data_IF_142803070130
#
_entry.id   IF_142803070130
#
_cell.length_a   1.000
_cell.length_b   1.000
_cell.length_c   1.000
_cell.angle_alpha   90.00
_cell.angle_beta   90.00
_cell.angle_gamma   90.00
#
_symmetry.space_group_name_H-M   'P 1'
#
loop_
_entity.id
_entity.type
_entity.pdbx_description
1 polymer ?
#
# COMPACT_ATOMS: atom_id res chain seq x y z
N UNK A 1 21.81 12.90 25.27
CA UNK A 1 20.65 13.06 25.92
C UNK A 1 19.36 12.90 24.82
N UNK A 2 19.39 12.37 24.12
CA UNK A 2 18.26 12.76 23.20
C UNK A 2 16.58 13.44 24.02
N UNK A 3 16.10 13.99 23.96
CA UNK A 3 14.53 14.23 24.37
C UNK A 3 13.70 13.90 23.59
N UNK A 4 12.99 12.62 24.32
CA UNK A 4 11.62 11.94 23.75
C UNK A 4 10.60 12.71 23.97
N UNK A 5 9.55 13.22 22.86
CA UNK A 5 8.68 14.43 22.96
C UNK A 5 7.78 12.86 22.76
N UNK A 6 6.99 12.93 23.58
CA UNK A 6 5.38 12.34 24.01
C UNK A 6 4.45 13.08 23.43
N UNK A 7 3.63 12.91 22.54
CA UNK A 7 2.61 13.24 22.05
C UNK A 7 1.41 12.32 21.57
N UNK A 8 -0.07 12.45 22.76
CA UNK A 8 -0.93 11.28 23.02
C UNK A 8 -0.33 9.95 23.38
N UNK A 9 0.26 10.08 23.93
CA UNK A 9 1.20 8.90 24.88
C UNK A 9 2.18 7.94 24.64
N UNK A 10 2.26 8.21 23.13
CA UNK A 10 3.49 7.39 22.23
C UNK A 10 4.54 8.32 22.31
N UNK A 11 5.95 7.47 22.34
CA UNK A 11 7.47 8.09 21.79
C UNK A 11 7.30 8.54 20.89
N UNK A 12 7.58 10.05 20.46
CA UNK A 12 7.90 10.26 19.18
C UNK A 12 9.82 10.02 19.51
N UNK A 13 10.36 9.60 19.10
CA UNK A 13 11.56 9.30 18.58
C UNK A 13 12.38 10.18 17.45
N UNK A 14 12.63 11.69 17.64
CA UNK A 14 13.47 12.51 16.59
C UNK A 14 14.80 11.80 16.72
N UNK A 15 15.10 11.41 15.65
CA UNK A 15 16.56 11.20 15.15
C UNK A 15 17.17 12.22 14.82
N UNK A 16 18.24 12.53 16.04
CA UNK A 16 18.85 13.49 15.51
C UNK A 16 19.58 13.76 14.35
N UNK A 17 19.05 15.16 12.90
CA UNK A 17 19.63 14.94 12.03
C UNK A 17 21.28 15.79 11.79
N UNK A 18 22.18 15.19 12.85
CA UNK A 18 23.64 16.01 12.11
C UNK A 18 24.34 14.33 12.88
N UNK A 19 24.90 13.63 11.44
CA UNK A 19 26.08 13.04 11.73
C UNK A 19 26.42 13.08 10.32
N UNK A 20 27.98 13.34 9.93
CA UNK A 20 28.48 13.29 8.71
C UNK A 20 28.94 11.81 8.07
N UNK A 21 28.14 10.63 8.42
CA UNK A 21 28.06 9.53 8.08
C UNK A 21 27.28 8.77 7.49
N UNK A 22 27.67 8.36 6.28
CA UNK A 22 26.18 7.49 5.29
C UNK A 22 25.29 6.69 5.90
N UNK A 23 24.71 7.40 6.82
CA UNK A 23 23.33 6.33 7.57
C UNK A 23 22.72 5.78 6.70
N UNK A 24 22.80 3.86 6.15
CA UNK A 24 22.03 3.44 5.48
C UNK A 24 20.53 3.29 5.94
N UNK A 25 19.69 3.87 5.01
CA UNK A 25 18.33 4.11 5.36
C UNK A 25 17.36 2.43 5.26
N UNK A 26 17.20 2.39 6.47
CA UNK A 26 16.29 1.18 6.11
C UNK A 26 14.48 1.72 6.45
N UNK A 27 14.46 0.78 5.25
CA UNK A 27 12.92 1.24 3.97
C UNK A 27 12.15 -0.28 4.27
N UNK A 28 10.86 0.27 4.86
CA UNK A 28 9.88 -0.62 4.52
C UNK A 28 8.66 -0.41 3.34
N UNK A 29 8.57 -1.66 3.29
CA UNK A 29 7.43 -1.45 2.32
C UNK A 29 6.63 -2.74 2.63
N UNK A 30 4.98 -1.96 2.87
CA UNK A 30 4.10 -2.83 2.82
C UNK A 30 3.19 -3.60 1.66
N UNK A 31 3.10 -4.91 1.64
CA UNK A 31 2.25 -5.47 0.80
C UNK A 31 1.44 -6.18 1.76
N UNK A 32 0.39 -6.33 0.63
CA UNK A 32 -0.85 -7.20 0.93
C UNK A 32 -1.27 -8.08 -0.13
N UNK A 33 -1.37 -9.48 0.40
CA UNK A 33 -2.47 -10.24 -0.52
C UNK A 33 -3.72 -10.36 -0.58
N UNK A 34 -3.86 -9.97 -1.49
CA UNK A 34 -5.82 -9.73 -2.20
C UNK A 34 -5.99 -10.91 -3.33
N UNK A 35 -7.89 -10.99 -3.62
CA UNK A 35 -7.84 -11.78 -5.00
C UNK A 35 -8.01 -11.31 -5.84
N UNK A 36 -7.38 -11.90 -6.67
CA UNK A 36 -6.93 -11.15 -8.39
C UNK A 36 -8.04 -10.95 -8.88
N UNK A 37 -7.56 -9.17 -9.09
CA UNK A 37 -9.02 -8.47 -9.64
C UNK A 37 -9.88 -8.92 -10.79
N UNK A 38 -9.12 -9.85 -11.47
CA UNK A 38 -9.98 -10.28 -12.68
C UNK A 38 -11.06 -11.21 -12.19
N UNK A 39 -10.67 -11.94 -10.87
CA UNK A 39 -11.47 -12.53 -10.30
C UNK A 39 -13.23 -12.24 -10.41
N UNK A 40 -14.12 -13.48 -11.04
CA UNK A 40 -15.38 -13.25 -10.53
C UNK A 40 -15.93 -13.45 -8.89
N UNK A 41 -16.49 -12.39 -8.56
CA UNK A 41 -16.54 -12.13 -7.11
C UNK A 41 -18.21 -12.86 -6.73
N UNK A 42 -18.30 -13.68 -6.13
CA UNK A 42 -19.74 -14.44 -5.80
C UNK A 42 -20.03 -13.53 -4.17
N UNK A 43 -21.49 -13.64 -4.77
CA UNK A 43 -22.06 -13.72 -2.84
C UNK A 43 -22.84 -14.39 -2.41
N UNK A 44 -22.80 -14.96 -1.61
CA UNK A 44 -23.52 -15.98 -1.06
C UNK A 44 -23.96 -15.66 0.39
N UNK A 45 -25.32 -15.64 1.03
CA UNK A 45 -25.74 -15.28 2.34
C UNK A 45 -25.16 -14.23 2.70
N UNK A 46 -24.88 -12.64 1.98
CA UNK A 46 -24.26 -11.62 2.86
C UNK A 46 -22.62 -11.62 2.83
N UNK A 47 -21.76 -13.11 2.40
CA UNK A 47 -20.94 -12.89 2.14
C UNK A 47 -19.95 -13.41 1.18
N UNK A 48 -18.70 -12.69 0.93
CA UNK A 48 -17.80 -13.21 -0.55
C UNK A 48 -17.30 -14.60 -0.45
N UNK A 49 -18.27 -14.94 -1.34
CA UNK A 49 -17.03 -16.50 -1.54
C UNK A 49 -15.71 -16.38 -2.47
N UNK A 50 -14.56 -16.92 -1.64
CA UNK A 50 -13.23 -16.57 -2.13
C UNK A 50 -12.71 -17.93 -2.36
N UNK A 51 -13.09 -18.69 -2.15
CA UNK A 51 -12.99 -20.01 -2.22
C UNK A 51 -12.53 -20.68 -3.50
N UNK A 52 -13.15 -19.80 -4.84
CA UNK A 52 -12.40 -20.60 -5.84
C UNK A 52 -11.15 -19.07 -6.51
N UNK A 53 -10.72 -18.14 -5.86
CA UNK A 53 -10.16 -16.80 -6.05
C UNK A 53 -8.48 -17.14 -5.97
N UNK A 54 -8.08 -17.37 -7.42
CA UNK A 54 -6.57 -16.62 -7.56
C UNK A 54 -6.29 -15.57 -6.48
N UNK A 55 -5.54 -15.98 -5.33
CA UNK A 55 -4.42 -14.73 -4.41
C UNK A 55 -3.38 -14.61 -5.03
N UNK A 56 -3.38 -12.86 -4.86
CA UNK A 56 -2.21 -12.51 -5.48
C UNK A 56 -1.89 -10.87 -4.75
N UNK A 57 -0.71 -10.60 -5.14
CA UNK A 57 0.29 -9.09 -4.53
C UNK A 57 -0.99 -8.10 -4.99
N UNK A 58 -1.42 -7.43 -4.45
CA UNK A 58 -2.14 -5.75 -4.87
C UNK A 58 -1.01 -5.16 -6.00
N UNK A 59 -1.95 -4.78 -7.00
CA UNK A 59 -1.19 -4.35 -8.05
C UNK A 59 -0.39 -3.39 -7.38
N UNK A 60 -0.91 -1.84 -6.66
CA UNK A 60 -0.23 -0.82 -6.40
C UNK A 60 0.75 -1.53 -5.45
N UNK A 61 0.82 -2.53 -4.77
CA UNK A 61 2.31 -2.58 -3.52
C UNK A 61 3.33 -2.75 -4.79
N UNK A 62 3.05 -3.73 -6.10
CA UNK A 62 4.15 -3.66 -6.79
C UNK A 62 5.05 -2.45 -7.05
N UNK A 63 4.47 -1.33 -7.95
CA UNK A 63 4.97 -0.10 -7.57
C UNK A 63 5.77 0.65 -6.25
N UNK A 64 5.08 0.54 -5.35
CA UNK A 64 5.58 0.78 -3.91
C UNK A 64 7.04 0.02 -3.81
N UNK A 65 7.06 -1.51 -4.23
CA UNK A 65 8.09 -2.35 -3.88
C UNK A 65 9.52 -1.86 -5.07
N UNK A 66 8.93 -1.20 -6.17
CA UNK A 66 10.02 -0.51 -7.09
C UNK A 66 10.58 0.93 -6.80
N UNK A 67 9.38 1.64 -6.54
CA UNK A 67 10.06 3.05 -5.56
C UNK A 67 10.82 2.54 -4.16
N UNK A 68 10.77 1.77 -3.54
CA UNK A 68 11.24 1.51 -1.99
C UNK A 68 12.81 0.96 -2.86
N UNK A 69 12.77 0.03 -3.63
CA UNK A 69 14.22 -0.62 -4.30
C UNK A 69 15.43 0.35 -4.76
N UNK A 70 14.27 1.28 -6.10
CA UNK A 70 14.87 2.76 -6.38
C UNK A 70 15.26 3.79 -5.21
N UNK A 71 14.94 3.57 -3.69
CA UNK A 71 15.49 4.68 -3.08
C UNK A 71 16.85 3.86 -2.75
N UNK A 72 16.71 2.36 -2.18
CA UNK A 72 17.66 1.87 -1.76
C UNK A 72 18.92 2.08 -2.67
N UNK A 73 18.50 2.00 -3.75
CA UNK A 73 19.68 2.12 -5.01
C UNK A 73 20.37 3.87 -5.03
N UNK A 74 19.61 4.56 -4.86
CA UNK A 74 20.42 6.12 -4.62
C UNK A 74 20.88 6.63 -3.28
N UNK A 75 20.37 5.47 -2.17
CA UNK A 75 20.93 6.17 -0.86
C UNK A 75 21.32 5.24 -0.40
N UNK A 76 21.45 3.65 -0.46
CA UNK A 76 21.96 2.83 0.22
C UNK A 76 20.77 2.01 1.37
N UNK A 77 21.19 1.40 2.43
CA UNK A 77 20.41 0.98 3.30
C UNK A 77 19.76 -0.44 2.70
N UNK A 78 18.52 -0.84 3.21
CA UNK A 78 17.71 -2.18 2.87
C UNK A 78 16.57 -1.96 3.14
N UNK A 79 16.09 -2.84 2.09
CA UNK A 79 14.35 -2.81 1.66
C UNK A 79 13.51 -4.58 2.69
N UNK A 80 12.72 -4.14 3.43
CA UNK A 80 12.11 -4.98 3.89
C UNK A 80 10.38 -5.28 3.34
N UNK A 81 10.43 -5.90 3.11
CA UNK A 81 8.70 -6.10 3.35
C UNK A 81 8.45 -6.77 4.03
N UNK A 82 6.93 -6.06 4.92
CA UNK A 82 6.12 -6.55 5.74
C UNK A 82 4.94 -6.67 5.36
N UNK A 83 4.16 -8.24 5.60
CA UNK A 83 2.73 -8.04 5.83
C UNK A 83 2.13 -8.72 7.18
N UNK A 84 0.81 -7.87 7.09
CA UNK A 84 -0.13 -9.02 7.80
C UNK A 84 -1.31 -10.11 7.70
N UNK A 85 -0.86 -11.10 7.84
CA UNK A 85 -1.60 -12.36 7.64
C UNK A 85 -1.49 -13.63 8.14
N UNK A 86 -1.75 -15.01 7.40
CA UNK A 86 -1.25 -16.22 7.99
C UNK A 86 -0.65 -16.65 6.85
N UNK A 87 0.03 -17.73 7.07
CA UNK A 87 0.96 -18.26 6.31
C UNK A 87 0.77 -18.52 4.50
N UNK A 88 -0.52 -18.29 4.59
CA UNK A 88 -0.85 -18.35 3.09
C UNK A 88 -0.31 -16.81 2.52
N UNK A 89 0.51 -15.86 3.02
CA UNK A 89 0.98 -14.55 3.01
C UNK A 89 2.67 -14.71 2.40
N UNK A 90 3.12 -15.60 2.48
CA UNK A 90 4.08 -16.32 2.64
C UNK A 90 4.50 -15.97 1.15
N UNK A 91 3.55 -16.36 -0.05
CA UNK A 91 3.70 -16.45 -1.25
C UNK A 91 3.96 -14.87 -1.45
N UNK A 92 3.15 -13.91 -1.75
CA UNK A 92 3.43 -12.94 -1.68
C UNK A 92 4.74 -12.04 -1.49
N UNK A 93 5.48 -12.21 -0.48
CA UNK A 93 6.29 -11.91 0.33
C UNK A 93 7.68 -12.44 -0.21
N UNK A 94 7.49 -13.80 -0.79
CA UNK A 94 8.64 -13.96 -2.10
C UNK A 94 8.91 -13.87 -3.16
N UNK A 95 7.70 -13.21 -3.66
CA UNK A 95 7.10 -12.97 -4.94
C UNK A 95 7.89 -11.36 -4.81
N UNK A 96 7.64 -10.76 -3.90
CA UNK A 96 8.44 -9.14 -3.50
C UNK A 96 10.24 -9.69 -3.23
N UNK A 97 10.26 -10.54 -2.70
CA UNK A 97 11.90 -10.89 -2.86
C UNK A 97 12.92 -11.13 -4.20
N UNK A 98 11.68 -12.04 -4.68
CA UNK A 98 11.95 -12.84 -6.11
C UNK A 98 12.59 -10.69 -6.92
N UNK A 99 11.62 -10.15 -6.72
CA UNK A 99 11.74 -8.70 -7.03
C UNK A 99 12.91 -7.85 -7.34
N UNK A 100 13.65 -8.36 -5.63
CA UNK A 100 14.90 -7.55 -5.03
C UNK A 100 15.03 -7.15 -3.60
N UNK A 101 13.84 -7.56 -2.80
CA UNK A 101 13.49 -7.09 -1.31
C UNK A 101 14.50 -7.91 -0.38
N UNK A 102 15.45 -7.23 0.34
CA UNK A 102 16.09 -7.86 1.24
C UNK A 102 15.72 -8.63 2.11
N UNK A 103 15.16 -8.24 3.02
CA UNK A 103 13.93 -9.03 4.02
C UNK A 103 12.32 -9.26 3.86
N UNK A 104 11.97 -10.21 4.44
CA UNK A 104 10.56 -10.46 4.32
C UNK A 104 10.24 -10.61 6.16
N UNK A 105 8.87 -9.78 6.33
CA UNK A 105 8.70 -10.03 7.47
C UNK A 105 6.89 -10.45 7.42
N UNK A 106 6.48 -11.39 8.29
CA UNK A 106 5.04 -11.40 8.18
C UNK A 106 5.00 -11.71 9.68
N UNK A 107 3.41 -10.47 10.02
CA UNK A 107 3.07 -10.80 11.55
C UNK A 107 1.65 -11.60 11.47
N UNK A 108 1.78 -12.39 12.53
CA UNK A 108 0.38 -12.91 12.48
C UNK A 108 0.07 -13.22 13.79
N UNK A 109 -1.27 -13.57 14.36
CA UNK A 109 -1.34 -14.18 15.60
C UNK A 109 -2.67 -15.20 15.14
N UNK A 110 -2.51 -16.12 15.88
CA UNK A 110 -3.96 -17.22 15.39
C UNK A 110 -4.94 -16.88 16.14
N UNK A 111 -4.74 -16.12 17.16
CA UNK A 111 -6.05 -15.68 18.29
C UNK A 111 -6.48 -13.76 17.34
N UNK A 112 -6.45 -13.54 16.30
CA UNK A 112 -6.46 -12.15 15.71
C UNK A 112 -7.65 -12.87 15.25
N UNK A 113 -9.15 -12.47 15.72
CA UNK A 113 -10.07 -12.44 15.39
C UNK A 113 -10.30 -11.48 14.02
N UNK A 114 -11.21 -10.58 13.55
CA UNK A 114 -11.47 -10.03 11.99
C UNK A 114 -10.62 -8.35 12.46
N UNK A 115 -10.09 -8.03 11.53
CA UNK A 115 -9.67 -6.87 12.11
C UNK A 115 -9.94 -5.79 11.00
N UNK A 116 -9.72 -4.90 12.12
CA UNK A 116 -10.22 -3.31 11.38
C UNK A 116 -8.69 -2.37 10.86
N UNK A 117 -8.97 -1.12 10.14
CA UNK A 117 -7.86 -1.00 9.61
C UNK A 117 -7.55 0.09 10.78
N UNK A 118 -8.32 -0.20 12.09
CA UNK A 118 -7.46 0.68 12.66
C UNK A 118 -6.39 -0.38 13.90
N UNK A 119 -6.89 -1.62 14.21
CA UNK A 119 -5.85 -2.35 14.69
C UNK A 119 -4.83 -2.86 13.78
N UNK A 120 -4.88 -3.00 12.70
CA UNK A 120 -3.92 -3.28 11.37
C UNK A 120 -2.94 -1.82 11.31
N UNK A 121 -3.36 -1.26 11.41
CA UNK A 121 -2.04 0.16 11.17
C UNK A 121 -1.63 0.16 12.96
N UNK A 122 -2.23 -0.38 13.80
CA UNK A 122 -1.65 -0.21 15.29
C UNK A 122 -0.53 -1.17 15.48
N UNK A 123 -0.98 -2.30 15.08
CA UNK A 123 0.29 -3.48 14.80
C UNK A 123 1.46 -3.10 13.85
N UNK A 124 0.78 -2.58 12.61
CA UNK A 124 2.35 -2.10 11.65
C UNK A 124 2.99 -1.11 12.13
N UNK A 125 2.59 -0.52 13.13
CA UNK A 125 3.35 1.02 13.83
C UNK A 125 4.00 0.10 14.39
N UNK A 126 4.02 -0.58 15.60
CA UNK A 126 4.92 -1.48 16.49
C UNK A 126 5.84 -1.89 15.43
N UNK A 127 5.57 -2.75 14.37
CA UNK A 127 6.39 -4.13 13.40
C UNK A 127 7.44 -2.85 13.05
N UNK A 128 6.98 -1.67 12.54
CA UNK A 128 7.76 -0.79 11.89
C UNK A 128 8.70 0.29 12.71
N UNK A 129 8.66 0.27 14.15
CA UNK A 129 9.26 1.03 15.00
C UNK A 129 10.27 -0.25 15.51
N UNK A 130 10.13 -1.22 15.61
CA UNK A 130 10.92 -2.28 15.92
C UNK A 130 12.18 -2.27 15.01
N UNK A 131 11.78 -2.22 13.48
CA UNK A 131 12.60 -2.76 12.13
C UNK A 131 13.19 -1.88 12.01
N UNK A 132 13.22 -0.41 12.87
CA UNK A 132 14.07 1.11 13.34
C UNK A 132 14.06 2.11 11.57
N UNK A 133 12.90 1.78 10.85
CA UNK A 133 12.45 2.33 9.81
C UNK A 133 12.61 3.69 9.69
N UNK A 134 13.00 4.27 8.71
CA UNK A 134 13.30 5.55 8.60
C UNK A 134 12.28 6.30 7.12
N UNK A 135 12.01 5.03 6.47
CA UNK A 135 11.01 5.57 5.65
C UNK A 135 10.15 4.25 4.71
N UNK A 136 8.46 4.43 4.61
CA UNK A 136 7.68 3.38 4.79
C UNK A 136 7.26 3.73 3.16
N UNK A 137 7.21 2.80 2.53
CA UNK A 137 6.44 2.84 1.38
C UNK A 137 5.35 1.81 1.10
N UNK A 138 3.93 2.24 0.85
CA UNK A 138 2.38 0.94 0.37
C UNK A 138 2.09 1.38 -1.40
N UNK A 139 0.99 0.23 -1.27
CA UNK A 139 0.29 1.21 -2.48
C UNK A 139 -0.82 2.32 -2.11
N UNK A 140 -1.43 2.64 -3.07
CA UNK A 140 -2.36 3.58 -2.59
C UNK A 140 -3.43 3.47 -2.17
N UNK A 141 -3.73 1.98 -1.99
CA UNK A 141 -4.98 1.33 -2.00
C UNK A 141 -4.95 -0.19 -2.07
N UNK A 142 -5.26 -0.77 -1.20
CA UNK A 142 -5.12 -2.36 -1.47
C UNK A 142 -6.63 -2.78 -2.75
N UNK A 143 -6.37 -3.80 -3.36
CA UNK A 143 -7.44 -3.74 -4.74
C UNK A 143 -8.70 -4.35 -4.21
N UNK A 144 -9.00 -5.35 -2.86
CA UNK A 144 -9.61 -5.75 -2.28
C UNK A 144 -10.84 -4.69 -1.42
N UNK A 145 -10.38 -3.55 -0.84
CA UNK A 145 -10.99 -2.95 0.09
C UNK A 145 -11.07 -1.64 -0.37
N UNK A 146 -10.06 -1.03 -1.17
CA UNK A 146 -9.87 0.36 -2.20
C UNK A 146 -9.79 1.41 -1.01
N UNK A 147 -9.30 1.06 0.37
CA UNK A 147 -10.21 2.05 1.65
C UNK A 147 -8.37 3.53 1.43
N UNK A 148 -7.59 2.75 1.16
CA UNK A 148 -6.44 3.56 0.61
C UNK A 148 -6.17 4.25 2.23
N UNK A 149 -6.73 3.90 3.42
CA UNK A 149 -6.26 4.25 5.40
C UNK A 149 -5.00 4.36 5.46
N UNK A 150 -4.29 3.09 4.52
CA UNK A 150 -3.10 2.61 5.45
C UNK A 150 -2.13 3.74 5.53
N UNK A 151 -1.74 4.20 4.46
CA UNK A 151 -0.71 5.22 4.46
C UNK A 151 -0.53 6.42 5.71
N UNK A 152 -2.06 7.30 5.11
CA UNK A 152 -2.54 8.14 6.63
C UNK A 152 -2.38 7.61 7.77
N UNK A 153 -3.02 6.87 7.99
CA UNK A 153 -3.44 6.00 8.89
C UNK A 153 -1.77 5.64 10.13
N UNK A 154 -0.86 5.11 9.23
CA UNK A 154 0.67 4.83 9.82
C UNK A 154 0.87 5.95 10.08
N UNK A 155 0.86 6.65 9.23
CA UNK A 155 1.80 8.16 9.42
C UNK A 155 1.12 9.08 10.50
N UNK A 156 -0.42 8.79 10.55
CA UNK A 156 -0.53 9.57 12.10
C UNK A 156 -0.15 9.49 13.12
N UNK A 157 -0.29 8.03 13.47
CA UNK A 157 0.08 7.02 14.77
C UNK A 157 1.62 6.79 15.15
N UNK A 158 2.61 7.14 13.93
CA UNK A 158 3.90 7.33 14.02
C UNK A 158 4.02 8.66 14.20
N UNK A 159 3.40 9.73 13.73
CA UNK A 159 3.88 11.02 13.86
C UNK A 159 4.79 11.30 12.74
N UNK A 160 4.69 11.29 11.91
CA UNK A 160 5.47 10.79 10.61
C UNK A 160 5.16 11.93 9.59
N UNK A 161 6.11 12.71 8.20
CA UNK A 161 5.17 13.11 7.39
C UNK A 161 4.67 12.12 6.64
N UNK A 162 3.81 12.31 5.62
CA UNK A 162 2.82 11.74 4.69
C UNK A 162 2.74 12.20 3.85
N UNK A 163 2.60 11.75 2.71
CA UNK A 163 2.37 11.85 1.27
C UNK A 163 1.35 10.84 0.51
N UNK A 164 0.43 10.93 -0.41
CA UNK A 164 -0.68 9.70 -0.75
C UNK A 164 -0.68 9.94 -2.35
N UNK A 165 -0.86 8.66 -2.99
CA UNK A 165 -1.05 8.61 -4.25
C UNK A 165 0.28 9.41 -5.16
N UNK A 166 1.42 9.08 -4.87
CA UNK A 166 2.38 9.93 -5.76
C UNK A 166 2.69 9.24 -6.93
N UNK A 167 2.94 9.75 -8.06
CA UNK A 167 2.89 9.31 -9.48
C UNK A 167 4.64 9.46 -10.31
N UNK A 168 5.14 10.35 -8.85
CA UNK A 168 6.48 10.80 -9.41
C UNK A 168 7.67 10.69 -8.15
N UNK A 169 8.73 9.91 -8.32
CA UNK A 169 10.04 10.54 -7.16
C UNK A 169 10.82 10.31 -7.70
N UNK A 170 11.84 11.23 -6.82
CA UNK A 170 13.33 11.44 -7.17
C UNK A 170 13.98 11.72 -5.91
N UNK A 171 15.31 10.96 -5.48
CA UNK A 171 16.02 11.01 -4.43
C UNK A 171 17.06 11.92 -4.40
N UNK A 172 17.18 13.60 -5.21
CA UNK A 172 18.78 13.78 -5.42
C UNK A 172 18.07 14.98 -4.21
N UNK A 173 19.23 15.24 -3.07
CA UNK A 173 19.21 15.92 -2.06
C UNK A 173 17.70 15.94 -1.12
N UNK A 174 17.51 14.59 -0.80
CA UNK A 174 16.33 14.27 -0.09
C UNK A 174 14.97 14.04 -1.00
N UNK A 175 13.89 13.44 -0.01
CA UNK A 175 13.08 12.78 -1.50
C UNK A 175 12.05 13.92 -1.84
N UNK A 176 11.90 13.73 -3.14
CA UNK A 176 10.94 14.84 -3.58
C UNK A 176 10.21 14.06 -4.45
N UNK A 177 8.72 14.42 -4.50
CA UNK A 177 7.64 13.61 -5.00
C UNK A 177 6.76 14.75 -5.67
N UNK A 178 5.91 13.46 -6.93
CA UNK A 178 5.03 14.65 -7.20
C UNK A 178 3.62 13.56 -7.07
N UNK A 179 2.69 14.34 -6.70
CA UNK A 179 1.49 14.13 -6.74
C UNK A 179 0.35 14.94 -7.60
N UNK A 180 -0.74 14.05 -7.92
CA UNK A 180 -1.64 14.50 -8.61
C UNK A 180 -2.64 15.59 -7.82
N UNK A 181 -3.13 16.73 -8.24
CA UNK A 181 -3.87 17.29 -8.17
C UNK A 181 -5.25 17.77 -8.89
N UNK A 182 -6.34 18.20 -8.48
CA UNK A 182 -7.40 18.84 -9.14
C UNK A 182 -7.01 20.21 -10.09
N UNK A 183 -6.98 19.66 -11.79
CA UNK A 183 -6.33 20.55 -12.74
C UNK A 183 -4.57 20.71 -12.54
N UNK A 184 -4.07 20.03 -11.97
CA UNK A 184 -2.58 19.71 -12.30
C UNK A 184 -1.95 18.66 -11.67
N UNK A 185 -0.36 18.98 -11.21
CA UNK A 185 0.12 18.52 -9.73
C UNK A 185 0.82 19.34 -9.13
N UNK A 186 1.66 18.85 -7.96
CA UNK A 186 2.40 19.34 -6.75
C UNK A 186 3.58 18.50 -6.97
N UNK A 187 4.93 19.79 -6.67
CA UNK A 187 6.33 18.93 -6.56
C UNK A 187 6.06 18.80 -5.08
N UNK A 188 6.36 17.80 -3.86
CA UNK A 188 6.89 18.14 -2.71
C UNK A 188 7.84 17.62 -2.85
N UNK A 189 8.70 17.95 -1.53
CA UNK A 189 9.61 18.02 -0.81
C UNK A 189 9.22 17.16 0.53
N UNK A 190 9.81 16.30 0.99
CA UNK A 190 8.98 15.39 2.20
C UNK A 190 10.34 15.15 3.15
N UNK A 191 10.18 15.67 4.67
CA UNK A 191 10.98 15.38 5.29
C UNK A 191 11.12 13.71 5.98
N UNK A 192 11.94 13.38 6.13
CA UNK A 192 12.06 11.83 6.85
C UNK A 192 12.58 12.01 8.42
N UNK A 193 11.70 10.79 9.33
CA UNK A 193 11.10 9.76 8.52
C UNK A 193 9.52 10.43 7.84
N UNK A 194 8.59 9.25 7.01
CA UNK A 194 8.06 9.63 6.29
C UNK A 194 7.19 7.94 5.86
N UNK A 195 5.80 8.22 5.83
CA UNK A 195 5.20 7.28 5.10
C UNK A 195 4.56 7.83 3.55
N UNK A 196 4.53 6.84 2.46
CA UNK A 196 4.63 7.64 1.03
C UNK A 196 3.34 6.68 0.36
N UNK A 197 2.32 6.38 0.03
CA UNK A 197 1.84 5.21 -0.75
C UNK A 197 2.05 6.29 -2.59
N UNK A 198 2.35 4.69 -3.10
CA UNK A 198 2.15 5.09 -4.90
C UNK A 198 1.06 4.86 -5.14
N UNK A 199 1.05 5.81 -6.34
CA UNK A 199 0.09 5.47 -7.70
C UNK A 199 0.60 4.70 -8.51
N UNK A 200 -0.13 4.66 -9.80
CA UNK A 200 0.56 3.75 -10.97
C UNK A 200 1.33 4.69 -11.92
N UNK A 201 2.65 4.48 -11.96
CA UNK A 201 3.11 5.06 -13.06
C UNK A 201 4.47 6.07 -12.80
N UNK A 202 4.65 5.64 -11.20
CA UNK A 202 5.72 6.16 -10.75
C UNK A 202 7.16 5.76 -11.02
N UNK A 203 6.83 4.07 -11.64
CA UNK A 203 8.37 3.46 -11.93
C UNK A 203 7.51 2.39 -12.96
N UNK A 204 8.50 2.02 -13.91
CA UNK A 204 8.00 0.44 -14.40
C UNK A 204 8.39 -0.52 -13.84
N UNK A 205 7.77 -1.08 -13.08
CA UNK A 205 7.54 -2.06 -12.66
C UNK A 205 8.73 -3.24 -12.90
N UNK A 206 10.19 -3.93 -12.37
CA UNK A 206 11.03 -4.71 -12.88
C UNK A 206 10.38 -5.85 -12.59
N UNK A 207 10.76 -6.77 -13.48
CA UNK A 207 10.34 -8.25 -13.72
C UNK A 207 11.08 -8.90 -13.02
N UNK A 208 10.91 -10.35 -12.32
CA UNK A 208 11.70 -11.29 -11.40
C UNK A 208 12.76 -11.38 -12.35
N UNK A 209 14.00 -11.73 -12.50
CA UNK A 209 15.29 -12.29 -13.12
C UNK A 209 14.77 -14.18 -12.63
N UNK A 210 15.72 -14.79 -13.29
CA UNK A 210 16.20 -16.30 -12.91
C UNK A 210 17.30 -16.43 -11.15
N UNK A 211 17.90 -15.53 -11.33
CA UNK A 211 18.67 -15.60 -9.86
C UNK A 211 17.59 -15.01 -9.15
N UNK A 212 17.09 -14.03 -8.68
CA UNK A 212 16.12 -13.37 -7.70
C UNK A 212 14.99 -14.94 -7.57
N UNK A 213 14.32 -15.16 -8.63
CA UNK A 213 13.75 -16.29 -8.29
C UNK A 213 13.80 -17.59 -7.47
N UNK A 214 15.30 -17.78 -7.90
CA UNK A 214 16.02 -18.94 -7.15
C UNK A 214 15.99 -18.58 -5.58
N UNK A 215 16.70 -17.00 -5.30
CA UNK A 215 16.70 -16.98 -4.09
C UNK A 215 15.68 -16.74 -3.47
N UNK A 216 14.60 -16.38 -3.58
CA UNK A 216 13.32 -16.14 -3.25
C UNK A 216 12.78 -17.71 -2.68
N UNK A 217 12.47 -18.69 -4.20
CA UNK A 217 12.44 -20.59 -3.28
C UNK A 217 13.41 -20.76 -1.87
N UNK A 218 14.37 -19.79 -1.99
CA UNK A 218 15.37 -20.39 -0.74
C UNK A 218 15.22 -19.28 0.52
N UNK A 219 14.48 -18.21 0.15
CA UNK A 219 14.33 -17.10 1.70
C UNK A 219 13.36 -17.42 2.67
N UNK A 220 13.57 -17.68 3.91
CA UNK A 220 13.14 -17.74 4.82
C UNK A 220 12.04 -16.10 5.18
N UNK A 221 11.02 -16.32 5.92
CA UNK A 221 10.15 -15.42 6.25
C UNK A 221 10.12 -15.43 7.63
N UNK A 222 10.79 -14.17 8.08
CA UNK A 222 10.44 -14.22 9.68
C UNK A 222 9.57 -13.85 10.16
N UNK A 223 8.75 -14.40 11.21
CA UNK A 223 7.35 -14.15 11.56
C UNK A 223 7.29 -13.92 13.07
N UNK A 224 6.74 -12.42 13.14
CA UNK A 224 6.33 -12.06 14.68
C UNK A 224 5.50 -12.00 14.90
N UNK A 225 4.88 -12.14 15.74
CA UNK A 225 3.93 -11.72 17.12
C UNK A 225 3.71 -10.79 17.09
N UNK A 226 2.06 -9.75 17.19
CA UNK A 226 2.27 -8.75 18.21
C UNK A 226 1.07 -8.48 18.62
N UNK A 227 0.42 -7.70 19.55
CA UNK A 227 -0.86 -7.67 19.99
C UNK A 227 -1.80 -7.13 19.06
N UNK A 228 -3.21 -6.95 18.49
CA UNK A 228 -3.93 -6.55 17.80
C UNK A 228 -4.75 -5.87 19.18
N UNK A 229 -4.69 -4.39 18.94
CA UNK A 229 -6.34 -3.86 19.33
C UNK A 229 -7.81 -4.67 18.95
N UNK A 230 -8.62 -5.08 19.87
CA UNK A 230 -10.01 -5.23 19.64
C UNK A 230 -10.60 -4.31 18.04
N UNK A 231 -10.66 -4.84 17.50
CA UNK A 231 -11.72 -4.04 15.93
C UNK A 231 -12.76 -3.73 16.64
N UNK A 232 -12.83 -2.07 16.02
CA UNK A 232 -13.97 -1.27 16.25
C UNK A 232 -14.86 -1.17 15.28
N UNK A 233 -15.03 -1.59 14.14
CA UNK A 233 -15.78 -1.50 12.64
C UNK A 233 -16.15 -3.47 12.92
N UNK A 234 -17.57 -3.79 12.41
CA UNK A 234 -17.22 -4.75 11.43
C UNK A 234 -18.16 -4.93 10.28
N UNK A 235 -17.57 -5.69 9.09
CA UNK A 235 -18.62 -5.76 8.11
C UNK A 235 -19.88 -7.04 8.57
N UNK A 236 -21.12 -6.18 8.36
CA UNK A 236 -22.50 -7.22 8.76
C UNK A 236 -23.05 -7.73 7.41
N UNK A 237 -22.67 -6.75 6.20
CA UNK A 237 -23.05 -7.51 4.99
C UNK A 237 -22.55 -7.30 3.77
N UNK A 238 -22.15 -8.38 2.83
CA UNK A 238 -22.05 -7.98 1.62
C UNK A 238 -23.33 -7.90 0.20
N UNK A 239 -23.22 -6.89 -0.54
CA UNK A 239 -24.16 -7.17 -1.91
C UNK A 239 -23.85 -6.82 -3.04
N UNK A 240 -24.07 -7.70 -4.39
CA UNK A 240 -23.68 -7.55 -5.26
C UNK A 240 -23.88 -5.62 -5.72
N UNK A 241 -23.59 -5.04 -6.53
CA UNK A 241 -23.94 -3.40 -6.80
C UNK A 241 -25.25 -3.97 -8.03
N UNK A 242 -26.27 -2.91 -7.56
CA UNK A 242 -27.52 -3.05 -8.40
C UNK A 242 -26.75 -2.95 -10.05
N UNK A 243 -27.41 -4.20 -10.69
CA UNK A 243 -27.60 -4.16 -12.23
C UNK A 243 -27.90 -2.87 -12.62
N UNK A 244 -26.74 -2.33 -13.89
CA UNK A 244 -27.03 -1.04 -14.47
C UNK A 244 -28.16 -1.19 -15.34
N UNK A 245 -28.86 -0.07 -15.82
CA UNK A 245 -29.72 -0.62 -16.75
C UNK A 245 -29.47 -0.38 -18.13
N UNK A 246 -30.06 -1.37 -18.94
CA UNK A 246 -29.26 -1.23 -20.20
C UNK A 246 -28.49 0.55 -21.13
N UNK A 247 -28.01 0.31 -20.98
CA UNK A 247 -27.68 1.81 -21.89
C UNK A 247 -28.40 1.53 -23.72
N UNK A 248 -28.58 3.06 -23.96
CA UNK A 248 -29.23 2.88 -25.19
C UNK A 248 -27.92 3.16 -26.18
N UNK A 249 -28.53 2.60 -27.43
CA UNK A 249 -26.92 2.43 -28.18
C UNK A 249 -27.87 3.42 -29.61
N UNK A 250 -27.11 4.24 -30.10
CA UNK A 250 -27.17 4.65 -31.28
C UNK A 250 -26.04 4.25 -32.06
N UNK A 251 -26.72 3.69 -33.64
CA UNK A 251 -25.99 3.64 -34.45
C UNK A 251 -25.16 4.33 -35.83
N UNK A 252 -25.89 5.70 -35.36
CA UNK A 252 -25.98 6.62 -36.90
C UNK A 252 -25.61 7.81 -36.04
N UNK A 253 -24.50 8.60 -37.01
CA UNK A 253 -23.66 9.81 -36.67
C UNK A 253 -24.75 10.46 -36.72
N UNK A 254 -26.04 10.50 -36.88
CA UNK A 254 -27.06 11.14 -37.25
C UNK A 254 -28.09 11.76 -35.99
N UNK A 255 -27.48 10.59 -34.93
CA UNK A 255 -28.36 10.65 -33.69
C UNK A 255 -26.98 11.81 -32.31
N UNK A 256 -25.87 12.22 -33.42
CA UNK A 256 -25.45 13.27 -32.14
C UNK A 256 -26.39 13.98 -31.71
N UNK A 257 -27.08 14.91 -32.38
CA UNK A 257 -27.03 16.02 -31.66
C UNK A 257 -28.31 15.57 -30.41
N UNK A 258 -28.83 14.24 -30.64
CA UNK A 258 -30.13 13.93 -29.74
C UNK A 258 -29.04 13.35 -28.19
N UNK A 259 -27.78 12.41 -28.60
CA UNK A 259 -27.16 12.09 -27.73
C UNK A 259 -26.35 12.85 -26.90
N UNK A 260 -26.23 14.41 -27.16
CA UNK A 260 -25.70 15.64 -26.94
C UNK A 260 -27.00 16.03 -25.87
N UNK A 261 -28.18 16.03 -26.31
CA UNK A 261 -28.71 16.98 -25.56
C UNK A 261 -29.58 15.77 -24.24
N UNK A 262 -29.38 14.64 -24.82
CA UNK A 262 -29.99 13.81 -23.50
C UNK A 262 -28.67 13.72 -22.60
N UNK A 263 -27.81 13.55 -22.86
CA UNK A 263 -26.28 13.97 -22.04
C UNK A 263 -26.07 15.12 -21.01
N UNK A 264 -26.88 16.13 -21.97
CA UNK A 264 -27.19 17.78 -20.92
C UNK A 264 -28.25 17.53 -20.16
N UNK A 265 -29.53 17.12 -20.78
CA UNK A 265 -30.78 17.35 -20.24
C UNK A 265 -31.48 15.93 -19.32
N UNK A 266 -30.77 14.84 -19.18
CA UNK A 266 -30.91 13.79 -18.44
C UNK A 266 -29.98 13.51 -17.78
N UNK A 267 -28.68 13.58 -18.14
CA UNK A 267 -27.44 13.02 -17.40
C UNK A 267 -26.82 14.09 -16.77
N UNK A 268 -26.98 15.20 -17.32
CA UNK A 268 -26.66 16.55 -16.68
C UNK A 268 -24.79 16.37 -16.39
N UNK A 269 -24.06 16.24 -17.32
CA UNK A 269 -22.95 15.52 -17.96
C UNK A 269 -21.51 16.77 -18.71
N UNK A 270 -23.07 17.85 -19.42
CA UNK A 270 -22.11 18.41 -20.12
C UNK A 270 -23.15 19.98 -20.40
#
# INVERSE_FOLDING_TARGET
MSKIRFINGFPVACPSLCGDGEQMVEIVVLVKRVPDTNARIVVDDGKVDLSMVKWVMSPYDEFAIEAALKHREATGGKVTALTLGSGDCDKILKDAKAIGVDELVRVWDDSWAEQDSNSLQTVLCEVILELGAQVVYCGKAAADTGAGSTCPGVAERLGWASISNITDIAFENGIKVTCPLEGGSAKVGIPMPAVISCDKGVFKVRKPNVKGIMMAKRAQVEVRSASAPAATVSIISHSLPPQKPKGKKYDSADSAGEVARLLRDEANVI
#
